data_IF_388957245018
#
_entry.id   IF_388957245018
#
_cell.length_a   1.000
_cell.length_b   1.000
_cell.length_c   1.000
_cell.angle_alpha   90.00
_cell.angle_beta   90.00
_cell.angle_gamma   90.00
#
_symmetry.space_group_name_H-M   'P 1'
#
loop_
_entity.id
_entity.type
_entity.pdbx_description
1 polymer ?
#
# COMPACT_ATOMS: atom_id res chain seq x y z
N UNK A 1 -15.22 -22.11 27.81
CA UNK A 1 -15.27 -21.12 26.33
C UNK A 1 -16.43 -20.02 26.27
N UNK A 2 -16.53 -19.26 27.22
CA UNK A 2 -17.32 -17.91 26.34
C UNK A 2 -16.52 -16.37 25.87
N UNK A 3 -17.03 -16.49 24.64
CA UNK A 3 -16.69 -15.58 23.51
C UNK A 3 -16.76 -14.17 24.29
N UNK A 4 -15.65 -13.40 24.75
CA UNK A 4 -15.78 -12.04 25.49
C UNK A 4 -15.79 -11.16 24.20
N UNK A 5 -15.17 -11.07 23.30
CA UNK A 5 -15.92 -10.21 22.23
C UNK A 5 -15.28 -10.58 20.87
N UNK A 6 -16.50 -10.18 19.88
CA UNK A 6 -16.74 -10.40 18.39
C UNK A 6 -16.73 -9.72 17.76
N UNK A 7 -16.07 -8.85 16.75
CA UNK A 7 -15.97 -8.05 15.87
C UNK A 7 -15.59 -8.46 14.44
N UNK A 8 -16.60 -8.15 13.58
CA UNK A 8 -16.62 -8.21 11.64
C UNK A 8 -16.64 -6.97 11.50
N UNK A 9 -15.23 -6.33 11.28
CA UNK A 9 -14.91 -5.05 10.34
C UNK A 9 -14.76 -4.98 9.16
N UNK A 10 -16.18 -4.29 8.13
CA UNK A 10 -16.35 -4.14 7.09
C UNK A 10 -15.46 -3.47 5.98
N UNK A 11 -14.82 -4.10 5.43
CA UNK A 11 -14.30 -2.82 3.79
C UNK A 11 -15.61 -1.46 3.77
N UNK A 12 -15.27 -0.51 3.37
CA UNK A 12 -15.91 0.44 2.56
C UNK A 12 -16.16 0.58 1.29
N UNK A 13 -17.24 0.24 0.28
CA UNK A 13 -17.09 0.36 -0.97
C UNK A 13 -16.87 1.87 -1.19
N UNK A 14 -16.54 2.43 -2.85
CA UNK A 14 -16.58 3.48 -2.95
C UNK A 14 -17.47 4.57 -2.77
N UNK A 15 -18.97 3.69 -3.25
CA UNK A 15 -19.99 4.38 -2.92
C UNK A 15 -20.33 5.19 -1.64
N UNK A 16 -19.94 4.50 -0.61
CA UNK A 16 -20.27 4.77 0.63
C UNK A 16 -18.91 5.54 1.54
N UNK A 17 -18.12 5.66 0.63
CA UNK A 17 -17.00 6.47 1.06
C UNK A 17 -17.46 7.78 1.06
N UNK A 18 -17.07 9.14 2.21
CA UNK A 18 -17.70 10.29 2.36
C UNK A 18 -17.47 11.25 1.73
N UNK A 19 -17.99 12.04 0.82
CA UNK A 19 -18.22 12.85 -0.13
C UNK A 19 -17.27 13.46 -0.33
N UNK A 20 -16.51 13.85 -1.41
CA UNK A 20 -15.51 14.49 -1.51
C UNK A 20 -13.66 14.18 -1.30
N UNK A 21 -13.71 12.97 -0.47
CA UNK A 21 -12.73 12.05 0.03
C UNK A 21 -11.38 11.76 -1.30
N UNK A 22 -12.27 11.53 -2.23
CA UNK A 22 -11.25 11.07 -3.27
C UNK A 22 -10.65 12.27 -4.12
N UNK A 23 -11.71 13.31 -4.26
CA UNK A 23 -11.24 14.70 -5.20
C UNK A 23 -9.95 15.38 -4.49
N UNK A 24 -10.62 15.41 -2.53
CA UNK A 24 -9.60 16.22 -1.66
C UNK A 24 -7.73 15.59 -1.77
N UNK A 25 -8.13 14.08 -1.93
CA UNK A 25 -6.91 13.35 -1.61
C UNK A 25 -6.50 13.37 -3.27
N UNK A 26 -6.91 13.52 -4.25
CA UNK A 26 -6.17 13.82 -5.83
C UNK A 26 -6.00 14.54 -5.95
N UNK A 27 -6.40 15.89 -5.24
CA UNK A 27 -5.98 17.27 -5.61
C UNK A 27 -4.98 17.79 -4.86
N UNK A 28 -5.03 17.34 -3.23
CA UNK A 28 -3.39 17.34 -2.27
C UNK A 28 -2.71 16.15 -2.63
N UNK A 29 -2.88 15.48 -3.43
CA UNK A 29 -1.30 14.99 -3.82
C UNK A 29 -0.96 15.67 -5.35
N UNK A 30 -1.78 15.60 -6.14
CA UNK A 30 -0.88 16.93 -7.14
C UNK A 30 -0.38 18.32 -7.17
N UNK A 31 -1.01 19.14 -6.16
CA UNK A 31 -0.29 20.23 -5.99
C UNK A 31 0.67 20.32 -4.72
N UNK A 32 0.40 19.08 -3.87
CA UNK A 32 2.18 18.55 -3.21
C UNK A 32 2.86 18.34 -3.84
N UNK A 33 2.88 17.72 -4.97
CA UNK A 33 3.67 17.07 -5.92
C UNK A 33 4.12 18.53 -6.70
N UNK A 34 3.22 19.07 -7.45
CA UNK A 34 3.84 20.44 -8.30
C UNK A 34 4.39 21.48 -7.34
N UNK A 35 4.25 21.67 -6.01
CA UNK A 35 4.81 22.42 -4.91
C UNK A 35 5.88 21.90 -4.59
N UNK A 36 6.78 20.79 -4.81
CA UNK A 36 7.85 20.38 -4.42
C UNK A 36 8.87 20.22 -5.75
N UNK A 37 8.11 21.04 -7.09
CA UNK A 37 8.97 20.52 -8.39
C UNK A 37 9.88 21.12 -8.03
N UNK A 38 10.18 22.18 -7.50
CA UNK A 38 11.64 23.44 -7.58
C UNK A 38 12.63 22.57 -6.94
N UNK A 39 12.12 22.04 -5.69
CA UNK A 39 13.22 21.31 -4.75
C UNK A 39 13.40 19.43 -5.52
N UNK A 40 12.51 19.14 -6.18
CA UNK A 40 12.69 18.03 -6.94
C UNK A 40 14.10 18.28 -7.92
N UNK A 41 13.78 19.42 -8.60
CA UNK A 41 14.53 19.69 -9.66
C UNK A 41 16.09 20.44 -8.87
N UNK A 42 16.05 21.05 -7.87
CA UNK A 42 17.28 21.37 -7.15
C UNK A 42 18.39 20.19 -6.80
N UNK A 43 17.53 19.25 -6.46
CA UNK A 43 18.24 17.90 -5.72
C UNK A 43 18.83 17.16 -7.11
N UNK A 44 17.67 17.02 -8.28
CA UNK A 44 18.38 16.52 -9.47
C UNK A 44 19.78 17.32 -10.28
N UNK A 45 19.61 18.53 -10.07
CA UNK A 45 20.63 19.53 -10.36
C UNK A 45 21.96 19.52 -9.75
N UNK A 46 21.96 19.21 -8.15
CA UNK A 46 22.80 18.87 -7.31
C UNK A 46 23.44 17.68 -7.46
N UNK A 47 22.88 16.87 -7.60
CA UNK A 47 23.84 15.17 -7.97
C UNK A 47 24.16 15.16 -9.60
N UNK A 48 23.43 15.83 -10.45
CA UNK A 48 23.89 15.86 -11.80
C UNK A 48 23.92 17.04 -12.23
N UNK A 49 25.19 17.67 -12.09
CA UNK A 49 25.37 19.34 -12.45
C UNK A 49 25.93 19.52 -13.70
N UNK A 50 26.37 18.69 -14.31
CA UNK A 50 26.96 18.96 -15.48
C UNK A 50 27.08 17.65 -16.28
N UNK A 51 27.91 17.49 -17.16
CA UNK A 51 27.88 16.34 -18.41
C UNK A 51 28.58 15.41 -17.79
N UNK A 52 29.81 15.54 -16.78
CA UNK A 52 30.74 14.78 -16.54
C UNK A 52 29.88 13.65 -15.40
N UNK A 53 28.83 14.74 -14.95
CA UNK A 53 28.22 13.64 -13.50
C UNK A 53 27.25 12.61 -14.22
N UNK A 54 26.50 13.47 -14.91
CA UNK A 54 25.76 12.62 -16.37
C UNK A 54 26.42 11.36 -16.73
N UNK A 55 27.55 11.57 -17.12
CA UNK A 55 28.25 10.52 -18.01
C UNK A 55 28.47 9.55 -16.43
N UNK A 56 29.09 9.71 -15.80
CA UNK A 56 29.24 8.78 -14.62
C UNK A 56 28.10 8.03 -14.09
N UNK A 57 26.78 8.96 -13.73
CA UNK A 57 25.73 8.65 -12.95
C UNK A 57 24.64 7.81 -13.90
N UNK A 58 25.19 8.08 -15.17
CA UNK A 58 23.68 7.49 -16.35
C UNK A 58 24.04 6.80 -17.74
N UNK A 59 24.79 7.67 -17.88
CA UNK A 59 25.68 6.92 -19.46
C UNK A 59 26.78 5.60 -18.94
N UNK A 60 27.54 5.57 -17.74
CA UNK A 60 28.04 4.53 -17.37
C UNK A 60 27.63 3.15 -17.06
N UNK A 61 26.81 3.61 -16.35
CA UNK A 61 25.47 2.83 -15.50
C UNK A 61 24.63 1.94 -16.51
N UNK A 62 24.38 2.64 -17.82
CA UNK A 62 23.33 1.81 -18.28
C UNK A 62 24.31 1.71 -19.21
N UNK A 63 25.21 1.78 -20.16
CA UNK A 63 26.37 0.93 -20.52
C UNK A 63 26.48 -0.38 -20.27
N UNK A 64 27.15 -0.59 -18.85
CA UNK A 64 27.21 -1.46 -18.44
C UNK A 64 25.98 -2.59 -18.29
N UNK A 65 24.45 -1.93 -18.01
CA UNK A 65 23.88 -2.76 -17.95
C UNK A 65 22.84 -3.29 -19.22
N UNK A 66 23.18 -2.55 -20.01
CA UNK A 66 22.66 -2.75 -21.77
C UNK A 66 23.72 -3.84 -22.13
N UNK A 67 24.89 -4.04 -21.63
CA UNK A 67 26.04 -5.32 -22.18
C UNK A 67 25.06 -6.91 -21.51
N UNK A 68 24.70 -6.83 -20.50
CA UNK A 68 24.31 -8.09 -19.80
C UNK A 68 22.48 -8.58 -20.58
N UNK A 69 21.93 -7.63 -21.47
CA UNK A 69 20.39 -7.67 -21.79
C UNK A 69 20.79 -8.47 -23.62
N UNK A 70 21.94 -7.88 -24.14
CA UNK A 70 22.05 -8.18 -25.24
C UNK A 70 22.11 -10.10 -25.62
N UNK A 71 21.48 -10.66 -26.87
CA UNK A 71 22.17 -11.93 -26.74
C UNK A 71 23.27 -11.98 -27.70
N UNK A 72 24.24 -12.40 -27.31
CA UNK A 72 25.85 -12.26 -27.68
C UNK A 72 25.99 -12.93 -28.91
N UNK A 73 25.13 -13.55 -29.08
CA UNK A 73 24.96 -14.88 -30.81
C UNK A 73 24.68 -13.96 -31.72
N UNK A 74 23.98 -12.70 -31.65
CA UNK A 74 23.33 -12.26 -32.66
C UNK A 74 24.40 -11.34 -33.12
N UNK A 75 24.87 -11.51 -34.65
CA UNK A 75 25.36 -11.05 -35.21
C UNK A 75 25.93 -9.60 -35.37
N UNK A 76 24.73 -8.16 -34.78
CA UNK A 76 24.77 -7.18 -34.67
C UNK A 76 25.07 -6.51 -33.38
N UNK A 77 25.18 -7.68 -32.45
CA UNK A 77 24.97 -7.38 -30.75
C UNK A 77 26.03 -6.27 -30.49
N UNK A 78 27.57 -6.35 -31.68
CA UNK A 78 28.87 -5.20 -31.39
C UNK A 78 28.10 -4.13 -31.37
N UNK A 79 27.62 -4.14 -32.93
CA UNK A 79 27.04 -3.35 -33.41
C UNK A 79 26.00 -2.05 -32.93
N UNK A 80 25.17 -2.76 -32.42
CA UNK A 80 24.31 -2.29 -31.78
C UNK A 80 24.84 -1.56 -30.37
N UNK A 81 25.47 -2.59 -29.54
CA UNK A 81 25.74 -2.26 -28.44
C UNK A 81 26.87 -0.38 -28.32
N UNK A 82 27.53 -1.11 -29.73
CA UNK A 82 28.53 0.63 -30.31
C UNK A 82 27.62 1.50 -30.58
N UNK A 83 26.50 1.43 -30.88
CA UNK A 83 25.56 2.78 -31.14
C UNK A 83 24.80 2.86 -29.74
N UNK A 84 24.66 2.08 -29.24
CA UNK A 84 23.70 2.55 -27.56
C UNK A 84 25.24 2.91 -26.75
N UNK A 85 26.21 3.08 -26.70
CA UNK A 85 27.08 3.53 -25.95
C UNK A 85 28.00 5.31 -26.24
N UNK A 86 27.41 4.97 -27.74
CA UNK A 86 27.98 6.90 -28.10
C UNK A 86 26.95 7.34 -28.31
N UNK A 87 25.17 7.44 -28.53
CA UNK A 87 24.47 7.79 -28.18
C UNK A 87 23.87 8.38 -26.52
N UNK A 88 24.06 7.38 -25.94
CA UNK A 88 23.82 7.85 -24.30
C UNK A 88 24.81 8.70 -23.70
N UNK A 89 26.13 8.69 -24.12
CA UNK A 89 27.32 9.59 -24.00
C UNK A 89 27.21 11.04 -24.31
N UNK A 90 26.48 10.81 -26.03
CA UNK A 90 26.13 12.17 -26.81
C UNK A 90 25.08 12.85 -25.38
N UNK A 91 24.35 12.30 -24.95
CA UNK A 91 23.09 12.70 -24.37
C UNK A 91 23.03 13.64 -23.07
N UNK A 92 24.34 13.90 -22.87
CA UNK A 92 24.45 15.15 -21.49
C UNK A 92 23.97 16.27 -21.61
N UNK A 93 24.49 17.09 -22.42
CA UNK A 93 23.70 18.70 -23.00
C UNK A 93 22.34 18.18 -23.53
N UNK A 94 21.88 17.19 -23.85
CA UNK A 94 20.26 17.46 -24.41
C UNK A 94 19.46 16.92 -23.23
N UNK A 95 20.06 16.16 -21.75
CA UNK A 95 19.42 16.00 -20.80
C UNK A 95 19.33 17.04 -19.90
N UNK A 96 20.56 17.69 -19.60
CA UNK A 96 20.51 19.03 -19.02
C UNK A 96 19.06 20.18 -19.06
N UNK A 97 19.59 20.04 -20.36
CA UNK A 97 18.26 21.16 -21.17
C UNK A 97 16.89 20.52 -20.86
N UNK A 98 17.08 19.39 -21.05
CA UNK A 98 15.52 19.00 -21.23
C UNK A 98 14.65 19.02 -19.30
N UNK A 99 15.74 18.27 -18.93
CA UNK A 99 15.63 18.92 -17.04
C UNK A 99 15.24 20.14 -16.75
N UNK A 100 15.82 21.11 -17.31
CA UNK A 100 15.63 22.20 -17.18
C UNK A 100 14.28 22.63 -17.51
N UNK A 101 14.05 22.30 -18.94
CA UNK A 101 12.20 22.37 -19.36
C UNK A 101 11.37 22.07 -19.02
N UNK A 102 11.79 21.21 -19.08
CA UNK A 102 10.41 19.57 -18.30
C UNK A 102 9.95 19.94 -16.56
N UNK A 103 10.92 20.90 -15.88
CA UNK A 103 10.87 20.97 -14.74
C UNK A 103 10.02 22.45 -14.76
N UNK A 104 10.31 23.41 -15.81
CA UNK A 104 9.62 24.49 -15.95
C UNK A 104 8.22 24.91 -15.39
N UNK A 105 7.96 25.76 -14.77
CA UNK A 105 6.26 25.94 -14.33
C UNK A 105 5.56 25.43 -15.84
N UNK A 106 4.57 24.40 -15.53
CA UNK A 106 3.17 24.18 -16.45
C UNK A 106 4.38 23.39 -17.55
N UNK A 107 5.29 23.13 -17.26
CA UNK A 107 6.41 22.35 -17.89
C UNK A 107 5.46 20.30 -17.93
N UNK A 108 6.55 19.76 -18.65
CA UNK A 108 6.52 18.27 -18.99
C UNK A 108 5.84 17.56 -17.47
N UNK A 109 6.41 17.77 -16.18
CA UNK A 109 6.60 17.43 -14.94
C UNK A 109 4.79 17.83 -14.57
N UNK A 110 4.94 18.95 -14.39
CA UNK A 110 3.33 19.65 -13.57
C UNK A 110 2.15 18.59 -15.07
N UNK A 111 2.40 18.99 -16.01
CA UNK A 111 1.59 17.85 -16.95
C UNK A 111 1.16 16.90 -16.99
N UNK A 112 2.67 15.79 -16.53
CA UNK A 112 2.60 15.04 -16.44
C UNK A 112 1.82 14.35 -15.17
N UNK A 113 1.66 14.99 -13.65
CA UNK A 113 1.35 14.83 -12.77
C UNK A 113 -0.11 15.33 -13.12
N UNK A 114 -0.87 15.97 -13.60
CA UNK A 114 -2.34 16.31 -14.03
C UNK A 114 -2.76 15.23 -14.57
N UNK A 115 -2.23 14.76 -15.45
CA UNK A 115 -2.36 13.20 -16.15
C UNK A 115 -2.62 12.39 -15.88
N UNK A 116 -1.73 11.85 -15.20
CA UNK A 116 -1.51 10.75 -13.98
C UNK A 116 -2.43 10.98 -12.46
N UNK A 117 -3.35 11.95 -12.55
CA UNK A 117 -4.46 12.13 -11.13
C UNK A 117 -5.07 11.00 -11.29
N UNK A 118 -5.93 10.91 -11.95
CA UNK A 118 -6.64 9.80 -12.38
C UNK A 118 -6.13 8.44 -11.97
N UNK A 119 -4.75 7.86 -12.37
CA UNK A 119 -4.59 7.08 -12.41
C UNK A 119 -4.10 6.42 -10.72
N UNK A 120 -3.65 7.56 -9.87
CA UNK A 120 -2.62 7.74 -9.10
C UNK A 120 -4.42 7.68 -8.20
N UNK A 121 -5.84 8.35 -7.79
CA UNK A 121 -6.77 7.90 -7.28
C UNK A 121 -7.39 6.53 -7.46
N UNK A 122 -7.38 5.89 -8.46
CA UNK A 122 -7.89 4.87 -8.72
C UNK A 122 -7.18 3.62 -8.14
N UNK A 123 -6.03 3.78 -7.97
CA UNK A 123 -5.07 2.44 -7.25
C UNK A 123 -5.03 2.85 -5.38
N UNK A 124 -5.12 3.92 -5.15
CA UNK A 124 -5.52 4.63 -3.77
C UNK A 124 -6.69 4.12 -3.08
N UNK A 125 -7.36 4.33 -4.27
CA UNK A 125 -8.95 3.92 -3.30
C UNK A 125 -8.94 2.49 -2.86
N UNK A 126 -8.19 0.78 -3.44
CA UNK A 126 -8.24 0.23 -2.94
C UNK A 126 -7.30 -0.14 -1.56
N UNK A 127 -6.45 1.14 -1.50
CA UNK A 127 -6.01 0.92 0.04
C UNK A 127 -7.12 1.53 0.98
N UNK A 128 -7.36 2.91 0.57
CA UNK A 128 -8.74 3.54 0.92
C UNK A 128 -9.66 2.94 1.70
N UNK A 129 -10.48 2.06 0.87
CA UNK A 129 -11.65 1.02 1.13
C UNK A 129 -11.14 0.10 2.67
N UNK A 130 -10.13 -0.02 2.76
CA UNK A 130 -9.57 -0.64 3.68
C UNK A 130 -9.11 0.42 5.35
N UNK A 131 -8.26 1.17 5.02
CA UNK A 131 -7.33 1.87 5.82
C UNK A 131 -8.23 2.89 6.38
N UNK A 132 -9.31 3.35 5.39
CA UNK A 132 -9.88 5.08 5.58
C UNK A 132 -9.34 6.01 5.25
N UNK A 133 -9.68 7.07 5.47
CA UNK A 133 -9.03 8.54 5.17
C UNK A 133 -9.26 9.28 6.89
N UNK A 134 -8.71 8.49 8.21
CA UNK A 134 -8.99 8.18 9.33
C UNK A 134 -9.38 9.30 10.27
N UNK A 135 -9.39 10.78 9.34
CA UNK A 135 -9.88 11.96 9.39
C UNK A 135 -11.50 12.12 9.01
N UNK A 136 -11.71 11.15 8.27
CA UNK A 136 -13.16 11.52 7.85
C UNK A 136 -13.81 9.96 7.93
N UNK A 137 -12.90 8.67 7.94
CA UNK A 137 -13.81 7.31 7.71
C UNK A 137 -12.85 6.57 8.22
N UNK A 138 -12.99 5.97 9.10
CA UNK A 138 -11.72 4.57 9.83
C UNK A 138 -12.57 3.39 8.77
N UNK A 139 -11.51 2.76 8.32
CA UNK A 139 -11.63 1.47 7.55
C UNK A 139 -11.33 0.22 8.61
N UNK A 140 -11.97 -0.72 7.77
CA UNK A 140 -11.82 -2.58 9.42
C UNK A 140 -9.97 -2.87 9.03
N UNK A 141 -9.29 -1.87 8.55
CA UNK A 141 -7.64 -2.52 9.14
C UNK A 141 -7.41 -1.48 10.22
N UNK A 142 -7.70 -0.41 10.61
CA UNK A 142 -7.11 0.37 12.16
C UNK A 142 -8.22 0.32 13.27
N UNK A 143 -9.87 -0.49 12.42
CA UNK A 143 -10.59 -0.74 13.65
C UNK A 143 -10.48 -2.25 13.91
N UNK A 144 -9.96 -3.09 13.39
CA UNK A 144 -9.40 -4.54 13.60
C UNK A 144 -8.20 -4.55 15.21
N UNK A 145 -7.41 -3.08 14.68
CA UNK A 145 -5.75 -2.97 15.29
C UNK A 145 -6.26 -2.39 16.36
N UNK A 146 -7.21 -1.76 15.98
CA UNK A 146 -7.87 -1.21 17.82
C UNK A 146 -8.96 -2.34 18.69
N UNK A 147 -9.14 -3.33 18.18
CA UNK A 147 -9.99 -4.68 19.12
C UNK A 147 -8.62 -5.29 19.36
N UNK A 148 -7.90 -5.58 19.00
CA UNK A 148 -6.65 -6.43 19.25
C UNK A 148 -5.33 -5.86 20.54
N UNK A 149 -5.88 -4.17 20.49
CA UNK A 149 -5.39 -3.04 21.73
C UNK A 149 -5.79 -3.30 23.03
N UNK A 150 -7.18 -4.06 22.19
CA UNK A 150 -8.52 -3.97 23.68
C UNK A 150 -9.03 -2.36 23.99
N UNK A 151 -8.89 -1.95 22.75
CA UNK A 151 -9.64 -0.29 22.96
C UNK A 151 -11.32 -0.08 22.99
N UNK A 152 -12.20 -1.28 23.42
CA UNK A 152 -13.25 -0.74 23.15
C UNK A 152 -14.34 0.77 23.10
N UNK A 153 -13.69 1.36 24.05
CA UNK A 153 -14.01 3.19 24.35
C UNK A 153 -13.63 3.27 23.00
N UNK A 154 -12.86 3.12 22.28
CA UNK A 154 -12.74 4.16 20.57
C UNK A 154 -13.51 3.24 19.55
N UNK A 155 -13.18 1.88 19.59
CA UNK A 155 -14.40 1.45 18.58
C UNK A 155 -15.37 1.44 18.66
N UNK A 156 -16.54 2.04 20.10
CA UNK A 156 -17.92 2.53 19.95
C UNK A 156 -17.89 3.94 19.51
N UNK A 157 -17.17 4.84 18.86
CA UNK A 157 -16.79 5.87 18.56
C UNK A 157 -16.82 5.93 17.10
N UNK A 158 -15.41 4.74 16.92
CA UNK A 158 -15.17 4.96 15.13
C UNK A 158 -15.66 3.52 14.45
N UNK A 159 -16.69 2.66 15.12
CA UNK A 159 -17.80 1.92 14.48
C UNK A 159 -18.50 2.41 13.14
N UNK A 160 -18.89 1.87 12.47
CA UNK A 160 -19.01 2.26 10.68
C UNK A 160 -20.60 1.16 10.47
N UNK A 161 -21.11 1.39 9.95
CA UNK A 161 -22.61 1.04 9.81
C UNK A 161 -22.13 -0.73 8.93
N UNK A 162 -21.12 -0.73 8.74
CA UNK A 162 -20.73 -2.31 8.05
C UNK A 162 -19.79 -2.78 8.68
N UNK A 163 -19.79 -2.39 10.17
CA UNK A 163 -19.41 -2.99 11.19
C UNK A 163 -20.51 -4.20 11.96
N UNK A 164 -19.83 -5.12 12.93
CA UNK A 164 -20.74 -5.69 13.80
C UNK A 164 -19.87 -6.20 15.36
N UNK A 165 -20.30 -5.36 16.11
CA UNK A 165 -19.72 -5.98 17.70
C UNK A 165 -20.21 -6.25 18.75
N UNK A 166 -19.73 -7.45 19.32
CA UNK A 166 -20.41 -8.09 20.17
C UNK A 166 -19.25 -7.97 21.63
N UNK A 167 -20.01 -7.83 22.58
CA UNK A 167 -18.91 -7.88 24.05
C UNK A 167 -17.89 -6.69 24.25
N UNK A 168 -16.65 -7.01 24.38
CA UNK A 168 -15.64 -6.16 24.53
C UNK A 168 -14.25 -6.35 24.71
N UNK A 169 -13.71 -6.25 24.33
CA UNK A 169 -11.82 -6.50 23.86
C UNK A 169 -11.06 -6.41 24.38
N UNK A 170 -10.20 -6.99 24.77
CA UNK A 170 -9.12 -7.07 25.91
C UNK A 170 -8.31 -6.96 24.97
N UNK A 171 -7.27 -6.42 25.41
CA UNK A 171 -5.75 -6.87 24.46
C UNK A 171 -5.14 -8.19 24.05
N UNK A 172 -5.65 -8.45 23.31
CA UNK A 172 -5.37 -9.67 22.66
C UNK A 172 -4.24 -10.81 22.57
N UNK A 173 -2.82 -9.52 22.60
CA UNK A 173 -1.61 -10.18 22.71
C UNK A 173 -0.51 -9.46 24.40
N UNK A 174 0.06 -10.41 24.11
CA UNK A 174 0.74 -9.67 25.35
C UNK A 174 1.52 -8.71 25.12
N UNK A 175 1.44 -8.15 26.51
CA UNK A 175 2.08 -5.88 25.99
C UNK A 175 3.42 -6.27 25.78
N UNK A 176 4.68 -7.35 25.45
CA UNK A 176 5.83 -7.78 25.47
C UNK A 176 6.11 -7.56 23.86
N UNK A 177 4.75 -8.51 23.48
CA UNK A 177 4.55 -8.62 21.90
C UNK A 177 3.72 -7.84 21.01
N UNK A 178 2.79 -6.96 21.59
CA UNK A 178 1.80 -6.34 20.77
C UNK A 178 2.47 -5.25 19.99
N UNK A 179 2.81 -4.22 20.32
CA UNK A 179 3.85 -3.41 19.23
C UNK A 179 3.84 -3.79 17.93
N UNK A 180 4.91 -5.15 18.06
CA UNK A 180 5.28 -5.44 16.78
C UNK A 180 4.50 -6.26 15.97
N UNK A 181 4.01 -7.12 16.49
CA UNK A 181 2.82 -8.22 15.96
C UNK A 181 1.43 -6.81 15.26
N UNK A 182 1.00 -5.72 16.02
CA UNK A 182 0.06 -5.16 15.45
C UNK A 182 0.59 -4.56 14.27
N UNK A 183 1.97 -4.08 14.07
CA UNK A 183 2.14 -3.35 12.94
C UNK A 183 2.44 -4.95 11.65
N UNK A 184 2.80 -6.16 12.09
CA UNK A 184 3.16 -6.88 11.02
C UNK A 184 1.24 -7.17 10.52
N UNK A 185 0.66 -7.05 12.00
CA UNK A 185 -0.98 -7.67 11.03
C UNK A 185 -1.50 -6.68 10.41
N UNK A 186 -1.33 -5.13 10.84
CA UNK A 186 -1.69 -4.25 9.89
C UNK A 186 -1.35 -4.02 8.41
N UNK A 187 -0.36 -4.41 8.40
CA UNK A 187 0.52 -4.96 6.61
C UNK A 187 -0.25 -6.40 5.90
N UNK A 188 -0.14 -7.11 6.80
CA UNK A 188 -0.80 -8.67 6.31
C UNK A 188 -2.19 -8.09 6.08
N UNK A 189 -3.17 -7.21 6.94
CA UNK A 189 -4.76 -7.39 6.56
C UNK A 189 -4.59 -6.31 5.49
N UNK A 190 -3.94 -5.44 5.29
CA UNK A 190 -3.85 -3.89 3.73
C UNK A 190 -3.74 -5.10 2.51
N UNK A 191 -2.64 -5.64 2.94
CA UNK A 191 -1.96 -6.80 1.37
C UNK A 191 -2.90 -7.44 1.34
N UNK A 192 -3.47 -8.25 2.05
CA UNK A 192 -4.35 -9.60 1.63
C UNK A 192 -5.86 -9.34 1.37
N UNK A 193 -6.56 -8.19 1.67
CA UNK A 193 -7.78 -7.32 1.25
C UNK A 193 -7.72 -6.71 0.13
N UNK A 194 -6.24 -5.68 0.10
CA UNK A 194 -6.09 -5.32 -1.36
C UNK A 194 -6.00 -6.08 -2.33
N UNK A 195 -5.28 -7.56 -2.27
CA UNK A 195 -5.02 -8.38 -3.13
C UNK A 195 -6.57 -9.43 -3.49
N UNK A 196 -7.00 -9.68 -2.56
CA UNK A 196 -8.43 -10.47 -2.58
C UNK A 196 -9.07 -9.65 -3.63
N UNK A 197 -9.22 -8.21 -3.91
CA UNK A 197 -10.24 -7.03 -4.07
C UNK A 197 -10.28 -6.95 -5.27
N UNK A 198 -8.64 -7.24 -5.87
CA UNK A 198 -7.84 -6.66 -7.25
C UNK A 198 -8.17 -8.19 -7.49
N UNK A 199 -7.54 -9.52 -7.04
CA UNK A 199 -8.34 -10.73 -7.71
C UNK A 199 -9.44 -10.88 -7.89
N UNK A 200 -10.15 -10.83 -7.62
CA UNK A 200 -11.87 -10.70 -7.45
C UNK A 200 -12.28 -10.03 -8.73
N UNK A 201 -11.73 -9.01 -8.89
CA UNK A 201 -11.81 -7.63 -10.13
C UNK A 201 -10.91 -8.84 -11.34
N UNK A 202 -9.92 -9.12 -11.57
CA UNK A 202 -9.57 -9.51 -12.26
C UNK A 202 -10.12 -11.17 -12.76
N UNK A 203 -10.73 -11.92 -11.66
CA UNK A 203 -11.76 -13.01 -12.12
C UNK A 203 -10.75 -14.50 -11.30
N UNK A 204 -10.10 -14.14 -9.88
CA UNK A 204 -8.93 -14.73 -9.62
C UNK A 204 -10.51 -15.74 -8.35
N UNK A 205 -10.03 -16.57 -7.44
CA UNK A 205 -11.17 -17.02 -6.88
C UNK A 205 -10.54 -16.55 -5.08
N UNK A 206 -11.40 -15.54 -4.92
CA UNK A 206 -11.01 -14.47 -3.62
C UNK A 206 -10.49 -15.71 -2.42
N UNK A 207 -11.42 -17.07 -2.13
CA UNK A 207 -11.20 -17.45 -0.85
C UNK A 207 -9.67 -18.23 -0.76
N UNK A 208 -9.06 -18.34 -1.94
CA UNK A 208 -7.62 -19.04 -2.06
C UNK A 208 -6.41 -17.92 -1.67
N UNK A 209 -6.90 -16.58 -1.87
CA UNK A 209 -6.14 -15.23 -1.72
C UNK A 209 -6.05 -15.26 -0.14
N UNK A 210 -7.20 -14.86 0.32
CA UNK A 210 -7.54 -14.95 1.85
C UNK A 210 -6.60 -16.14 2.39
N UNK A 211 -6.70 -17.27 1.92
CA UNK A 211 -6.41 -18.65 2.80
C UNK A 211 -4.69 -18.14 2.96
N UNK A 212 -4.06 -17.59 1.87
CA UNK A 212 -2.85 -17.56 1.82
C UNK A 212 -2.33 -16.68 3.41
N UNK A 213 -2.98 -15.54 3.35
CA UNK A 213 -2.72 -14.84 4.21
C UNK A 213 -3.23 -14.68 5.45
N UNK A 214 -4.32 -15.61 5.65
CA UNK A 214 -5.09 -16.23 7.02
C UNK A 214 -4.35 -17.46 7.30
N UNK A 215 -3.30 -17.58 6.91
CA UNK A 215 -2.46 -19.06 7.09
C UNK A 215 -1.24 -17.86 7.94
N UNK A 216 -0.54 -16.90 7.13
CA UNK A 216 -0.01 -15.89 8.49
C UNK A 216 -0.45 -15.53 9.18
N UNK A 217 -1.53 -15.08 9.30
CA UNK A 217 -2.36 -14.51 10.63
C UNK A 217 -2.57 -15.63 11.64
N UNK A 218 -2.85 -16.86 11.12
CA UNK A 218 -2.76 -17.95 12.51
C UNK A 218 -1.69 -18.30 13.43
N UNK A 219 -0.82 -18.37 12.76
CA UNK A 219 0.65 -18.10 13.12
C UNK A 219 0.96 -17.61 14.32
N UNK A 220 0.03 -16.27 14.32
CA UNK A 220 0.45 -15.33 15.97
C UNK A 220 -0.88 -15.46 16.61
N UNK A 221 -1.85 -16.71 16.53
CA UNK A 221 -2.49 -17.07 17.75
C UNK A 221 -2.39 -18.55 17.95
N UNK A 222 -1.37 -17.90 19.28
CA UNK A 222 -1.07 -18.94 19.58
C UNK A 222 -0.70 -18.79 21.23
N UNK A 223 -0.25 -19.73 21.87
CA UNK A 223 -0.03 -19.60 23.51
C UNK A 223 1.15 -18.59 23.18
N UNK A 224 2.08 -18.80 22.64
CA UNK A 224 3.04 -17.85 23.05
C UNK A 224 3.16 -16.31 22.74
N UNK A 225 2.35 -16.29 21.92
CA UNK A 225 1.86 -14.47 21.73
C UNK A 225 0.77 -13.76 22.00
N UNK A 226 -0.45 -14.99 22.45
CA UNK A 226 -1.61 -14.87 22.49
C UNK A 226 -1.46 -14.01 24.23
N UNK A 227 -2.44 -12.99 25.00
CA UNK A 227 -2.15 -12.95 26.00
C UNK A 227 -2.94 -13.84 26.78
N UNK A 228 -2.65 -14.79 28.07
CA UNK A 228 -2.89 -15.78 29.18
C UNK A 228 -4.20 -15.58 29.24
N UNK A 229 -5.13 -14.54 29.23
CA UNK A 229 -6.54 -14.10 29.27
C UNK A 229 -7.36 -15.46 28.21
N UNK A 230 -6.47 -15.59 27.45
CA UNK A 230 -7.41 -15.76 25.76
C UNK A 230 -6.73 -17.21 25.68
N UNK A 231 -7.84 -18.08 24.86
CA UNK A 231 -8.16 -19.03 24.57
C UNK A 231 -7.12 -19.58 23.31
N UNK A 232 -6.31 -19.88 23.18
CA UNK A 232 -5.22 -20.03 21.63
C UNK A 232 -6.52 -20.79 20.57
N UNK A 233 -7.61 -21.33 21.25
CA UNK A 233 -7.82 -22.82 20.02
C UNK A 233 -8.76 -22.14 19.69
N UNK A 234 -9.60 -20.93 20.55
CA UNK A 234 -11.33 -20.46 20.16
C UNK A 234 -11.50 -18.78 19.95
N UNK A 235 -9.86 -18.58 19.92
CA UNK A 235 -9.59 -17.12 19.98
C UNK A 235 -9.26 -16.72 18.01
N UNK A 236 -9.83 -15.70 17.30
CA UNK A 236 -9.09 -16.15 15.98
C UNK A 236 -8.89 -14.17 15.37
N UNK A 237 -8.00 -14.52 14.58
CA UNK A 237 -8.33 -13.28 12.96
C UNK A 237 -8.65 -13.96 12.11
N UNK A 238 -9.68 -13.34 11.38
CA UNK A 238 -9.96 -13.85 10.07
C UNK A 238 -10.05 -12.71 8.89
N UNK A 239 -9.32 -13.05 7.92
CA UNK A 239 -10.05 -12.27 6.77
C UNK A 239 -10.94 -13.19 5.86
N UNK A 240 -12.35 -12.42 5.47
CA UNK A 240 -13.08 -13.11 5.33
C UNK A 240 -13.87 -12.56 4.22
N UNK A 241 -14.68 -13.14 3.29
CA UNK A 241 -15.34 -12.58 2.03
C UNK A 241 -16.61 -13.01 1.91
N UNK A 242 -17.85 -11.99 2.35
CA UNK A 242 -19.50 -12.26 2.66
C UNK A 242 -19.75 -12.28 0.79
N UNK A 243 -19.68 -13.44 0.23
CA UNK A 243 -20.39 -13.05 -1.27
C UNK A 243 -21.57 -13.09 -1.55
N UNK A 244 -22.57 -12.65 -0.36
CA UNK A 244 -23.76 -12.19 -0.33
C UNK A 244 -24.11 -10.58 -0.71
N UNK A 245 -23.39 -10.06 0.64
CA UNK A 245 -23.00 -8.55 0.23
C UNK A 245 -21.70 -7.68 -0.37
N UNK A 246 -20.71 -9.07 -1.10
CA UNK A 246 -20.03 -8.35 -1.81
C UNK A 246 -19.03 -7.37 -1.32
N UNK A 247 -18.27 -8.29 0.09
CA UNK A 247 -17.71 -7.31 1.24
C UNK A 247 -16.62 -8.17 1.78
N UNK A 248 -15.55 -7.81 1.34
CA UNK A 248 -14.46 -7.90 2.57
C UNK A 248 -14.34 -7.93 3.47
N UNK A 249 -13.97 -8.29 4.92
CA UNK A 249 -13.85 -8.08 5.98
C UNK A 249 -12.53 -8.77 6.96
N UNK A 250 -12.53 -8.04 8.07
CA UNK A 250 -11.44 -8.94 8.90
C UNK A 250 -12.67 -8.94 10.56
N UNK A 251 -12.72 -10.27 10.76
CA UNK A 251 -13.30 -10.75 11.92
C UNK A 251 -12.12 -11.04 12.88
N UNK A 252 -12.60 -10.89 14.07
CA UNK A 252 -11.99 -11.02 15.38
C UNK A 252 -12.63 -11.51 16.61
N UNK A 253 -12.23 -12.79 16.78
CA UNK A 253 -12.73 -13.64 18.09
C UNK A 253 -11.92 -13.33 18.96
N UNK A 254 -12.54 -13.29 20.41
CA UNK A 254 -11.82 -13.58 21.98
C UNK A 254 -12.38 -14.33 22.52
N UNK A 255 -11.70 -15.20 23.17
CA UNK A 255 -12.31 -16.22 23.51
C UNK A 255 -11.75 -16.81 25.11
N UNK A 256 -11.85 -16.71 26.20
CA UNK A 256 -11.66 -17.37 26.96
C UNK A 256 -12.04 -18.67 27.64
N UNK A 257 -10.68 -19.47 28.21
CA UNK A 257 -10.58 -20.95 28.42
C UNK A 257 -12.14 -21.14 29.03
#
# INVERSE_FOLDING_TARGET
>A
MATVFEGIFGEWKPEELPEGINTDVATDWEDILKAKRDKIKARLSEVIPDEAAYQSRIAEVATEEFSNVLNPNYYKTERAFRKFKIKVKKGGSAWLSNVESAFAEGGRFDTGVTANKQKFINNILYTLRFTGDMNKVWGCVPKAIKAIEGKGKVLEKIKGTVDSITGSPVPMFKVTHLPRIKALLANVFTEGLVMARMGKEAGEVVDDILAEYNAIIADYISATFLDESLDPTASSITLEYDSVADRLSIHVVEATP
#
